data_IF_905422724313
#
_entry.id   IF_905422724313
#
_cell.length_a   1.000
_cell.length_b   1.000
_cell.length_c   1.000
_cell.angle_alpha   90.00
_cell.angle_beta   90.00
_cell.angle_gamma   90.00
#
_symmetry.space_group_name_H-M   'P 1'
#
loop_
_entity.id
_entity.type
_entity.pdbx_description
1 polymer ?
#
# COMPACT_ATOMS: atom_id res chain seq x y z
N UNK A 1 -37.17 -20.01 -85.44
CA UNK A 1 -35.94 -20.10 -84.68
C UNK A 1 -34.91 -19.07 -84.29
N UNK A 2 -35.42 -18.73 -83.02
CA UNK A 2 -34.30 -19.06 -81.99
C UNK A 2 -33.02 -18.13 -82.00
N UNK A 3 -32.57 -17.16 -80.64
CA UNK A 3 -32.52 -17.56 -79.85
C UNK A 3 -32.60 -16.13 -78.59
N UNK A 4 -32.97 -15.77 -77.60
CA UNK A 4 -32.69 -14.66 -77.17
C UNK A 4 -31.33 -15.20 -76.15
N UNK A 5 -31.02 -14.24 -76.07
CA UNK A 5 -29.75 -14.18 -74.60
C UNK A 5 -29.88 -13.37 -73.48
N UNK A 6 -29.97 -14.46 -72.68
CA UNK A 6 -30.28 -14.06 -70.97
C UNK A 6 -29.58 -12.80 -70.19
N UNK A 7 -30.75 -12.13 -69.59
CA UNK A 7 -30.19 -11.43 -68.87
C UNK A 7 -29.27 -11.82 -67.54
N UNK A 8 -28.35 -10.94 -67.56
CA UNK A 8 -27.29 -11.16 -66.44
C UNK A 8 -27.43 -10.25 -64.96
N UNK A 9 -27.63 -11.03 -64.28
CA UNK A 9 -27.73 -10.50 -63.17
C UNK A 9 -26.73 -10.00 -62.19
N UNK A 10 -26.13 -8.86 -62.51
CA UNK A 10 -25.47 -8.57 -61.44
C UNK A 10 -25.41 -8.05 -59.99
N UNK A 11 -24.92 -8.84 -59.46
CA UNK A 11 -25.26 -9.30 -58.02
C UNK A 11 -25.03 -7.33 -57.13
N UNK A 12 -24.79 -7.59 -55.92
CA UNK A 12 -25.26 -5.75 -55.49
C UNK A 12 -23.34 -5.44 -55.23
N UNK A 13 -22.83 -4.68 -55.45
CA UNK A 13 -21.64 -3.80 -55.44
C UNK A 13 -20.47 -4.58 -53.92
N UNK A 14 -19.68 -5.35 -53.88
CA UNK A 14 -18.74 -5.57 -52.63
C UNK A 14 -18.27 -4.22 -52.30
N UNK A 15 -18.76 -4.11 -51.34
CA UNK A 15 -18.51 -2.85 -50.17
C UNK A 15 -17.06 -3.32 -49.71
N UNK A 16 -15.95 -2.86 -50.71
CA UNK A 16 -14.33 -3.00 -50.41
C UNK A 16 -14.48 -2.50 -48.46
N UNK A 17 -13.99 -2.71 -47.69
CA UNK A 17 -13.90 -2.17 -46.16
C UNK A 17 -12.30 -1.55 -46.99
N UNK A 18 -12.11 -0.67 -46.43
CA UNK A 18 -10.81 0.05 -46.26
C UNK A 18 -9.74 -1.03 -45.82
N UNK A 19 -8.49 -0.78 -46.23
CA UNK A 19 -7.52 -1.77 -45.63
C UNK A 19 -7.45 -1.83 -44.44
N UNK A 20 -6.94 -0.43 -43.62
CA UNK A 20 -7.17 0.42 -42.36
C UNK A 20 -8.00 0.38 -41.26
N UNK A 21 -9.58 -0.19 -41.88
CA UNK A 21 -10.65 -0.69 -40.67
C UNK A 21 -10.31 -1.88 -40.23
N UNK A 22 -9.51 -2.81 -41.39
CA UNK A 22 -9.12 -4.50 -41.51
C UNK A 22 -7.93 -4.06 -40.21
N UNK A 23 -7.08 -3.33 -40.15
CA UNK A 23 -5.98 -3.37 -39.12
C UNK A 23 -6.51 -2.93 -38.16
N UNK A 24 -7.32 -1.49 -37.96
CA UNK A 24 -7.70 -1.22 -36.50
C UNK A 24 -8.49 -2.30 -35.89
N UNK A 25 -9.51 -2.99 -36.64
CA UNK A 25 -10.03 -4.23 -36.23
C UNK A 25 -9.00 -5.42 -35.49
N UNK A 26 -8.24 -5.63 -36.42
CA UNK A 26 -7.44 -6.85 -35.99
C UNK A 26 -6.54 -6.24 -34.61
N UNK A 27 -5.61 -5.31 -34.80
CA UNK A 27 -5.74 -4.30 -33.29
C UNK A 27 -6.36 -4.62 -32.27
N UNK A 28 -7.92 -4.43 -32.66
CA UNK A 28 -8.25 -4.06 -31.40
C UNK A 28 -8.73 -5.58 -30.97
N UNK A 29 -8.85 -6.65 -31.45
CA UNK A 29 -9.25 -7.67 -31.67
C UNK A 29 -8.21 -8.65 -30.64
N UNK A 30 -6.71 -7.96 -31.18
CA UNK A 30 -5.52 -8.44 -30.08
C UNK A 30 -4.95 -7.99 -29.03
N UNK A 31 -5.90 -6.68 -28.84
CA UNK A 31 -5.86 -5.63 -27.32
C UNK A 31 -6.99 -6.78 -26.75
N UNK A 32 -8.29 -7.03 -27.15
CA UNK A 32 -9.47 -7.61 -26.13
C UNK A 32 -8.90 -9.01 -25.95
N UNK A 33 -8.39 -10.15 -26.68
CA UNK A 33 -7.46 -11.08 -26.83
C UNK A 33 -6.54 -11.27 -25.37
N UNK A 34 -5.53 -10.17 -25.92
CA UNK A 34 -4.19 -9.84 -24.39
C UNK A 34 -5.47 -9.16 -23.13
N UNK A 35 -6.25 -8.99 -23.03
CA UNK A 35 -7.22 -8.71 -22.19
C UNK A 35 -7.77 -9.97 -21.59
N UNK A 36 -8.21 -10.33 -22.51
CA UNK A 36 -8.75 -11.57 -22.07
C UNK A 36 -7.95 -12.54 -21.47
N UNK A 37 -6.94 -12.68 -21.89
CA UNK A 37 -5.80 -13.42 -21.53
C UNK A 37 -5.01 -13.16 -20.03
N UNK A 38 -5.20 -11.98 -19.96
CA UNK A 38 -4.95 -10.88 -18.86
C UNK A 38 -5.84 -11.29 -17.87
N UNK A 39 -7.07 -11.33 -18.35
CA UNK A 39 -7.92 -11.47 -17.27
C UNK A 39 -8.19 -13.16 -16.66
N UNK A 40 -8.48 -13.91 -17.70
CA UNK A 40 -8.16 -15.38 -17.45
C UNK A 40 -7.01 -16.23 -16.54
N UNK A 41 -6.17 -15.13 -17.26
CA UNK A 41 -4.63 -16.06 -16.32
C UNK A 41 -4.45 -14.93 -14.91
N UNK A 42 -4.62 -13.67 -14.78
CA UNK A 42 -4.70 -12.69 -13.87
C UNK A 42 -5.25 -12.67 -12.92
N UNK A 43 -6.77 -12.40 -13.09
CA UNK A 43 -7.98 -11.85 -12.40
C UNK A 43 -9.00 -12.99 -12.08
N UNK A 44 -8.40 -14.44 -12.53
CA UNK A 44 -9.11 -15.27 -12.08
C UNK A 44 -8.91 -16.19 -10.69
N UNK A 45 -8.14 -15.28 -9.62
CA UNK A 45 -7.97 -15.43 -8.27
C UNK A 45 -9.56 -15.82 -7.85
N UNK A 46 -10.13 -17.10 -6.97
CA UNK A 46 -11.43 -16.96 -6.35
C UNK A 46 -11.27 -15.59 -5.63
N UNK A 47 -12.69 -14.83 -5.78
CA UNK A 47 -13.24 -14.28 -4.72
C UNK A 47 -13.75 -14.70 -4.11
N UNK A 48 -13.33 -14.87 -2.37
CA UNK A 48 -14.52 -15.52 -1.58
C UNK A 48 -15.03 -16.83 -1.67
N UNK A 49 -14.19 -17.42 -0.51
CA UNK A 49 -14.61 -18.49 0.10
C UNK A 49 -13.94 -17.75 1.31
N UNK A 50 -14.46 -17.79 3.06
CA UNK A 50 -13.80 -17.59 3.96
C UNK A 50 -12.68 -18.27 4.20
N UNK A 51 -11.64 -17.58 3.62
CA UNK A 51 -10.21 -18.19 3.82
C UNK A 51 -9.81 -19.06 5.02
N UNK A 52 -9.52 -20.56 5.02
CA UNK A 52 -9.87 -21.31 6.60
C UNK A 52 -8.14 -20.90 7.75
N UNK A 53 -7.96 -20.08 6.53
CA UNK A 53 -6.22 -19.62 6.73
C UNK A 53 -6.11 -18.22 7.64
N UNK A 54 -7.21 -17.54 7.72
CA UNK A 54 -7.41 -16.41 8.28
C UNK A 54 -7.62 -16.57 9.88
N UNK A 55 -7.17 -15.95 10.96
CA UNK A 55 -6.72 -15.64 12.21
C UNK A 55 -7.79 -14.76 12.74
N UNK A 56 -9.43 -14.94 13.78
CA UNK A 56 -9.90 -14.02 14.59
C UNK A 56 -8.93 -12.88 15.05
N UNK A 57 -9.23 -11.52 14.69
CA UNK A 57 -8.74 -10.83 15.73
C UNK A 57 -7.86 -10.51 16.93
N UNK A 58 -6.95 -10.19 17.41
CA UNK A 58 -6.07 -10.35 18.57
C UNK A 58 -5.35 -11.94 18.46
N UNK A 59 -5.50 -12.81 17.11
CA UNK A 59 -5.06 -13.68 17.23
C UNK A 59 -4.21 -14.06 15.74
N UNK A 60 -3.20 -15.03 15.92
CA UNK A 60 -1.94 -15.24 15.03
C UNK A 60 -1.89 -16.75 14.49
N UNK A 61 -1.57 -17.20 13.18
CA UNK A 61 -0.83 -18.37 12.59
C UNK A 61 0.17 -18.59 11.82
N UNK A 62 1.37 -18.88 12.00
CA UNK A 62 2.46 -18.74 11.23
C UNK A 62 3.31 -19.78 11.23
N UNK A 63 4.10 -19.90 10.15
CA UNK A 63 4.24 -21.48 9.30
C UNK A 63 3.53 -22.76 9.52
N UNK A 64 4.40 -23.51 10.13
CA UNK A 64 3.54 -24.85 10.27
C UNK A 64 2.16 -25.26 11.41
N UNK A 65 1.50 -23.85 12.18
CA UNK A 65 1.07 -23.90 12.84
C UNK A 65 -0.27 -24.07 12.63
N UNK A 66 -1.29 -25.32 13.65
CA UNK A 66 -2.30 -25.88 12.58
C UNK A 66 -3.53 -25.05 13.02
N UNK A 67 -3.68 -24.35 14.97
CA UNK A 67 -4.47 -23.21 15.22
C UNK A 67 -3.66 -21.98 15.02
N UNK A 68 -4.83 -21.07 15.44
CA UNK A 68 -4.39 -19.61 16.40
C UNK A 68 -4.23 -19.94 17.04
N UNK A 69 -2.99 -18.67 17.58
CA UNK A 69 -2.62 -18.80 18.96
C UNK A 69 -3.41 -16.71 19.37
N UNK A 70 -3.70 -16.47 20.80
CA UNK A 70 -3.27 -15.45 21.05
C UNK A 70 -2.29 -14.84 20.95
N UNK A 71 -2.11 -13.31 20.24
CA UNK A 71 -1.14 -12.47 20.46
C UNK A 71 -0.67 -12.29 21.68
N UNK A 72 0.80 -12.78 21.96
CA UNK A 72 1.94 -13.20 23.10
C UNK A 72 1.77 -11.36 23.71
N UNK A 73 1.77 -11.39 24.73
CA UNK A 73 1.57 -10.38 26.07
C UNK A 73 3.11 -10.04 26.10
N UNK A 74 3.30 -8.60 27.42
CA UNK A 74 4.41 -8.31 27.56
C UNK A 74 4.96 -9.41 28.75
N UNK A 75 4.84 -10.03 29.08
CA UNK A 75 5.11 -11.48 30.03
C UNK A 75 6.06 -11.94 28.79
N UNK A 76 4.95 -13.29 28.16
CA UNK A 76 5.40 -14.20 26.89
C UNK A 76 6.71 -13.22 26.06
N UNK A 77 6.61 -11.97 25.38
CA UNK A 77 7.73 -11.38 24.76
C UNK A 77 9.09 -11.21 25.60
N UNK A 78 8.81 -11.02 27.38
CA UNK A 78 9.87 -10.49 28.36
C UNK A 78 10.44 -12.75 28.27
N UNK A 79 9.96 -13.44 28.78
CA UNK A 79 10.29 -14.94 29.04
C UNK A 79 10.72 -15.85 27.88
N UNK A 80 9.54 -15.89 26.55
CA UNK A 80 9.51 -16.54 25.69
C UNK A 80 10.32 -16.50 24.56
N UNK A 81 10.68 -14.86 24.22
CA UNK A 81 10.74 -14.44 22.93
C UNK A 81 12.73 -14.09 23.03
N UNK A 82 13.56 -14.83 22.22
CA UNK A 82 14.77 -14.72 22.70
C UNK A 82 15.46 -14.05 21.48
N UNK A 83 16.57 -12.58 21.84
CA UNK A 83 16.80 -11.65 20.06
C UNK A 83 18.04 -12.60 20.15
N UNK A 84 18.31 -12.59 18.67
CA UNK A 84 19.59 -13.18 18.25
C UNK A 84 20.34 -11.95 17.98
N UNK A 85 19.71 -11.63 16.65
CA UNK A 85 20.89 -10.53 15.97
C UNK A 85 19.85 -9.47 15.11
N UNK A 86 20.76 -8.23 15.46
CA UNK A 86 20.08 -7.13 14.19
C UNK A 86 20.03 -7.19 13.03
N UNK A 87 18.66 -7.12 12.61
CA UNK A 87 18.86 -7.28 10.82
C UNK A 87 18.29 -5.82 10.15
N UNK A 88 17.43 -4.79 10.87
CA UNK A 88 17.32 -3.84 10.41
C UNK A 88 17.33 -2.35 11.47
N UNK A 89 17.14 -1.48 11.21
CA UNK A 89 17.11 -0.15 11.83
C UNK A 89 16.88 1.04 11.24
N UNK A 90 15.75 1.49 11.48
CA UNK A 90 15.03 2.76 10.73
C UNK A 90 15.17 3.89 11.44
N UNK A 91 14.82 4.90 11.44
CA UNK A 91 13.97 6.24 12.33
C UNK A 91 13.08 5.48 13.74
N UNK A 92 12.59 4.98 13.16
CA UNK A 92 11.50 4.76 14.23
C UNK A 92 11.77 3.64 15.07
N UNK A 93 11.83 2.01 14.66
CA UNK A 93 12.42 0.87 14.62
C UNK A 93 13.78 0.35 14.37
N UNK A 94 14.04 -0.66 15.68
CA UNK A 94 15.65 -1.49 15.45
C UNK A 94 14.79 -2.78 15.58
N UNK A 95 15.12 -3.43 14.47
CA UNK A 95 14.27 -4.77 14.19
C UNK A 95 15.79 -5.70 14.49
N UNK A 96 15.05 -6.99 15.37
CA UNK A 96 16.13 -7.99 15.46
C UNK A 96 15.61 -9.03 15.07
N UNK A 97 16.03 -10.39 14.40
CA UNK A 97 15.92 -11.42 14.34
C UNK A 97 16.08 -12.16 15.78
N UNK A 98 14.89 -12.85 16.21
CA UNK A 98 14.78 -13.41 17.36
C UNK A 98 14.17 -15.34 16.76
N UNK A 99 14.03 -15.47 18.17
CA UNK A 99 13.22 -16.71 18.54
C UNK A 99 12.25 -16.85 19.53
N UNK A 100 11.23 -17.69 19.11
CA UNK A 100 10.11 -17.84 19.89
C UNK A 100 9.47 -19.32 19.79
N UNK A 101 9.66 -20.16 20.65
CA UNK A 101 9.11 -21.08 20.48
C UNK A 101 10.07 -22.07 19.37
N UNK A 102 11.36 -22.14 19.01
CA UNK A 102 12.34 -22.62 17.60
C UNK A 102 11.54 -22.08 16.55
N UNK A 103 10.78 -20.87 16.43
CA UNK A 103 10.25 -20.34 15.09
C UNK A 103 11.15 -19.00 15.13
N UNK A 104 12.07 -18.48 13.76
CA UNK A 104 11.86 -17.32 13.58
C UNK A 104 10.81 -16.56 13.58
N UNK A 105 11.13 -14.78 14.63
CA UNK A 105 10.56 -13.94 14.17
C UNK A 105 11.07 -12.83 14.54
N UNK A 106 9.70 -11.66 13.72
CA UNK A 106 11.38 -10.67 13.87
C UNK A 106 10.37 -9.64 15.23
N UNK A 107 11.23 -9.39 16.10
CA UNK A 107 11.31 -8.51 17.46
C UNK A 107 12.02 -6.81 16.55
N UNK A 108 10.90 -6.19 16.90
CA UNK A 108 10.71 -4.26 16.81
C UNK A 108 10.77 -3.72 18.02
N UNK A 109 12.12 -2.98 18.02
CA UNK A 109 12.07 -1.82 19.47
C UNK A 109 12.21 -0.60 18.92
N UNK A 110 11.50 0.26 19.65
CA UNK A 110 11.86 1.73 19.85
C UNK A 110 13.16 1.84 19.78
N UNK A 111 13.56 3.11 18.72
CA UNK A 111 14.72 3.55 18.70
C UNK A 111 14.72 4.58 19.61
N UNK A 112 14.00 5.66 19.68
CA UNK A 112 14.02 7.19 20.97
C UNK A 112 12.42 7.36 21.33
N UNK A 113 12.88 7.89 22.19
CA UNK A 113 11.50 7.88 22.86
C UNK A 113 10.41 9.41 21.80
N UNK A 114 11.61 10.24 21.72
CA UNK A 114 10.95 11.32 20.45
C UNK A 114 9.82 10.50 19.04
N UNK A 115 10.28 9.24 18.89
CA UNK A 115 9.54 8.27 18.30
C UNK A 115 8.14 7.70 18.70
N UNK A 116 7.80 7.75 19.77
CA UNK A 116 6.93 6.93 20.39
C UNK A 116 5.41 7.10 20.05
N UNK A 117 5.22 8.55 19.03
CA UNK A 117 3.64 8.44 18.91
C UNK A 117 3.78 7.84 17.34
N UNK A 118 4.74 7.88 16.77
CA UNK A 118 4.69 7.26 15.65
C UNK A 118 4.76 5.65 15.71
N UNK A 119 5.64 5.67 16.05
CA UNK A 119 5.91 3.66 16.99
C UNK A 119 4.30 3.09 17.51
N UNK A 120 3.68 3.93 17.91
CA UNK A 120 2.38 3.90 18.47
C UNK A 120 1.42 3.85 17.33
N UNK A 121 1.41 4.58 16.48
CA UNK A 121 0.45 4.96 15.32
C UNK A 121 0.60 3.27 14.72
N UNK A 122 2.04 3.15 14.33
CA UNK A 122 2.37 1.86 13.46
C UNK A 122 1.83 0.83 14.19
N UNK A 123 2.03 0.50 15.24
CA UNK A 123 1.55 -0.25 16.05
C UNK A 123 -0.13 -0.51 15.49
N UNK A 124 -0.76 0.22 16.30
CA UNK A 124 -2.42 0.49 16.48
C UNK A 124 -2.68 0.30 14.91
N UNK A 125 -2.00 0.37 13.54
CA UNK A 125 -2.22 0.45 12.22
C UNK A 125 -1.73 -1.13 11.94
N UNK A 126 -1.14 -1.76 12.49
CA UNK A 126 -0.68 -2.87 12.55
C UNK A 126 -1.67 -3.61 13.15
N UNK A 127 -2.38 -3.70 14.07
CA UNK A 127 -3.14 -4.36 14.77
C UNK A 127 -4.65 -4.31 14.03
N UNK A 128 -5.27 -3.26 13.63
CA UNK A 128 -6.59 -2.87 12.64
C UNK A 128 -6.24 -3.14 11.24
N UNK A 129 -5.17 -3.61 10.81
CA UNK A 129 -5.32 -3.83 9.47
C UNK A 129 -4.76 -4.72 9.18
N UNK A 130 -4.45 -5.71 10.03
CA UNK A 130 -4.42 -7.51 9.74
C UNK A 130 -5.37 -8.47 9.03
N UNK A 131 -4.50 -8.83 8.11
CA UNK A 131 -4.96 -9.84 6.98
C UNK A 131 -3.93 -10.57 5.66
N UNK A 132 -3.87 -10.28 5.01
CA UNK A 132 -3.16 -10.72 3.79
C UNK A 132 -2.23 -10.15 3.17
N UNK A 133 -2.63 -8.76 3.47
CA UNK A 133 -1.58 -7.70 2.62
C UNK A 133 -0.47 -6.80 3.81
N UNK A 134 -0.50 -7.83 5.20
CA UNK A 134 -0.19 -6.80 6.08
C UNK A 134 0.77 -8.20 7.07
N UNK A 135 2.25 -7.82 7.17
CA UNK A 135 3.10 -8.60 8.05
C UNK A 135 2.09 -9.26 9.32
N UNK A 136 2.36 -10.97 9.16
CA UNK A 136 1.84 -11.37 10.55
C UNK A 136 1.65 -10.51 12.24
N UNK A 137 1.31 -10.29 12.86
CA UNK A 137 1.40 -9.77 13.87
C UNK A 137 1.38 -10.89 14.84
N UNK A 138 2.10 -11.34 16.02
CA UNK A 138 2.59 -12.17 17.06
C UNK A 138 2.34 -11.55 18.11
N UNK A 139 2.49 -10.40 18.66
CA UNK A 139 2.50 -9.61 20.07
C UNK A 139 3.37 -8.34 19.84
N UNK A 140 2.97 -8.24 21.06
CA UNK A 140 3.49 -6.47 21.75
C UNK A 140 3.46 -6.28 23.41
N UNK A 141 4.51 -5.63 23.42
CA UNK A 141 4.59 -4.85 24.61
C UNK A 141 4.23 -3.41 24.27
N UNK A 142 3.43 -2.18 25.01
CA UNK A 142 3.69 -0.67 25.10
C UNK A 142 4.38 -0.66 26.14
N UNK A 143 4.69 -0.86 26.87
CA UNK A 143 5.32 -0.57 28.08
C UNK A 143 6.74 -0.57 27.87
N UNK A 144 7.14 -1.66 27.18
CA UNK A 144 8.65 -1.95 26.87
C UNK A 144 8.93 -1.03 25.18
N UNK A 145 7.75 -0.93 24.36
CA UNK A 145 7.65 -0.21 23.00
C UNK A 145 8.34 -1.64 22.48
N UNK A 146 8.13 -2.67 22.14
CA UNK A 146 8.49 -4.27 21.70
C UNK A 146 6.84 -4.11 20.81
N UNK A 147 7.19 -4.97 19.41
CA UNK A 147 6.43 -5.48 18.35
C UNK A 147 6.82 -6.61 17.73
N UNK A 148 6.59 -7.70 18.22
CA UNK A 148 6.49 -9.00 17.49
C UNK A 148 5.84 -9.18 16.27
N UNK A 149 6.64 -9.69 15.08
CA UNK A 149 5.99 -10.09 13.88
C UNK A 149 6.54 -11.39 13.07
N UNK A 150 5.57 -11.74 12.30
CA UNK A 150 6.54 -13.31 11.35
C UNK A 150 7.76 -12.56 11.13
N UNK A 151 8.79 -13.37 10.87
CA UNK A 151 9.97 -13.12 10.28
C UNK A 151 9.81 -13.84 8.69
N UNK A 152 10.26 -12.48 7.81
CA UNK A 152 10.63 -12.95 6.39
C UNK A 152 11.95 -13.09 6.08
N UNK A 153 12.71 -14.30 5.64
CA UNK A 153 13.94 -13.85 5.78
C UNK A 153 14.52 -13.14 4.41
N UNK A 154 13.51 -13.50 3.62
CA UNK A 154 14.07 -12.90 1.93
C UNK A 154 14.40 -10.92 2.01
N UNK A 155 13.62 -10.77 3.32
CA UNK A 155 13.83 -8.97 3.84
C UNK A 155 12.94 -7.87 3.26
N UNK A 156 13.73 -7.08 2.87
CA UNK A 156 13.24 -5.93 2.33
C UNK A 156 12.87 -6.19 0.55
N UNK A 157 11.73 -5.54 0.18
CA UNK A 157 11.79 -5.93 -1.48
C UNK A 157 13.12 -4.84 -2.04
N UNK A 158 13.55 -4.25 -1.11
CA UNK A 158 15.11 -3.29 -1.79
C UNK A 158 15.99 -4.77 -2.22
N UNK A 159 15.73 -5.79 -1.87
CA UNK A 159 16.68 -7.32 -2.33
C UNK A 159 16.28 -8.23 -3.02
N UNK A 160 15.39 -7.63 -4.03
CA UNK A 160 14.83 -8.63 -4.98
C UNK A 160 15.37 -8.72 -5.69
N UNK A 161 16.23 -8.18 -6.29
CA UNK A 161 17.24 -8.39 -7.53
C UNK A 161 18.55 -9.26 -7.39
N UNK A 162 18.77 -9.00 -5.78
CA UNK A 162 19.93 -9.97 -4.91
C UNK A 162 19.50 -11.46 -5.25
N UNK A 163 17.80 -11.40 -4.86
CA UNK A 163 17.37 -12.64 -4.56
C UNK A 163 16.92 -13.61 -5.46
N UNK A 164 16.57 -12.92 -6.51
CA UNK A 164 16.41 -13.38 -7.92
C UNK A 164 17.53 -13.85 -8.49
N UNK A 165 18.66 -13.25 -8.53
CA UNK A 165 20.21 -13.63 -8.63
C UNK A 165 20.25 -14.79 -8.00
N UNK A 166 20.18 -15.36 -6.43
CA UNK A 166 20.75 -16.74 -6.17
C UNK A 166 20.35 -17.91 -7.23
N UNK A 167 21.08 -18.82 -7.30
CA UNK A 167 21.07 -19.85 -7.79
C UNK A 167 19.67 -20.97 -7.41
N UNK A 168 19.29 -20.52 -6.27
CA UNK A 168 18.12 -21.26 -5.70
C UNK A 168 16.42 -21.06 -5.94
N UNK A 169 16.47 -19.05 -6.88
CA UNK A 169 15.70 -18.46 -7.20
C UNK A 169 15.50 -18.30 -8.51
N UNK A 170 16.57 -18.87 -9.02
CA UNK A 170 16.19 -18.77 -10.64
C UNK A 170 15.22 -18.86 -11.42
N UNK A 171 14.47 -19.65 -10.96
CA UNK A 171 12.99 -20.66 -11.31
C UNK A 171 11.84 -19.29 -11.29
N UNK A 172 12.11 -18.72 -10.16
CA UNK A 172 11.34 -17.89 -10.23
C UNK A 172 11.43 -16.66 -10.37
N UNK A 173 12.61 -16.19 -11.17
CA UNK A 173 12.86 -15.32 -11.58
C UNK A 173 11.98 -15.05 -13.22
N UNK A 174 11.07 -15.15 -13.20
CA UNK A 174 10.35 -14.83 -14.36
C UNK A 174 9.24 -13.36 -14.42
N UNK A 175 9.15 -13.41 -16.06
CA UNK A 175 8.36 -12.07 -15.88
C UNK A 175 7.02 -12.17 -15.31
N UNK A 176 6.22 -13.25 -15.19
CA UNK A 176 5.07 -13.77 -14.49
C UNK A 176 4.84 -13.45 -13.23
N UNK A 177 6.12 -13.78 -12.11
CA UNK A 177 6.42 -13.94 -10.81
C UNK A 177 6.27 -12.21 -10.61
N UNK A 178 7.49 -11.90 -11.49
CA UNK A 178 7.60 -10.10 -11.32
C UNK A 178 6.37 -9.38 -11.65
N UNK A 179 5.44 -9.87 -12.12
CA UNK A 179 4.15 -8.92 -12.47
C UNK A 179 3.32 -9.75 -11.30
N UNK A 180 3.09 -10.86 -11.47
CA UNK A 180 2.35 -10.78 -9.90
C UNK A 180 2.72 -9.96 -8.25
N UNK A 181 4.33 -9.95 -8.42
CA UNK A 181 4.80 -9.19 -7.05
C UNK A 181 4.07 -7.76 -7.30
N UNK A 182 3.76 -6.90 -8.86
CA UNK A 182 3.34 -6.11 -8.92
C UNK A 182 2.12 -5.57 -8.89
N UNK A 183 1.01 -6.66 -9.07
CA UNK A 183 0.05 -7.11 -8.43
C UNK A 183 -0.65 -7.25 -6.85
N UNK A 184 0.54 -8.08 -5.80
CA UNK A 184 0.56 -7.83 -5.11
C UNK A 184 0.58 -6.42 -4.29
N UNK A 185 1.80 -5.85 -4.96
CA UNK A 185 1.97 -4.06 -4.31
C UNK A 185 0.54 -3.37 -4.49
N UNK A 186 -0.03 -3.43 -5.88
CA UNK A 186 -1.30 -2.68 -6.25
C UNK A 186 -2.26 -3.26 -5.22
N UNK A 187 -2.59 -4.49 -4.91
CA UNK A 187 -3.70 -4.85 -4.24
C UNK A 187 -3.30 -4.35 -2.79
N UNK A 188 -1.80 -4.60 -2.16
CA UNK A 188 -1.55 -3.73 -0.84
C UNK A 188 -2.26 -2.05 -0.71
N UNK A 189 -2.08 -1.49 -2.16
CA UNK A 189 -2.40 0.19 -1.71
C UNK A 189 -4.12 0.05 -1.86
N UNK A 190 -4.12 -1.04 -2.52
CA UNK A 190 -5.68 -0.87 -2.83
C UNK A 190 -6.86 -1.40 -1.46
N UNK A 191 -5.65 -1.95 -0.78
CA UNK A 191 -6.40 -2.17 0.95
C UNK A 191 -6.24 -1.45 1.37
N UNK A 192 -5.26 -0.22 1.19
CA UNK A 192 -5.11 0.74 2.66
C UNK A 192 -5.93 1.96 1.99
N UNK A 193 -6.47 1.80 0.45
CA UNK A 193 -7.15 3.38 0.42
C UNK A 193 -9.10 3.13 0.37
N UNK A 194 -8.86 1.11 0.79
CA UNK A 194 -10.40 1.14 1.30
C UNK A 194 -10.14 -0.11 3.12
N UNK A 195 -9.60 0.38 3.45
CA UNK A 195 -8.75 -0.17 4.66
C UNK A 195 -10.14 -0.05 5.41
N UNK A 196 -10.48 -0.71 7.19
CA UNK A 196 -11.53 -0.68 7.61
C UNK A 196 -11.64 0.33 8.81
N UNK A 197 -10.11 1.89 8.68
CA UNK A 197 -10.18 2.62 9.36
C UNK A 197 -10.43 3.85 8.15
N UNK A 198 -10.92 3.76 6.84
CA UNK A 198 -11.00 4.39 5.53
C UNK A 198 -10.18 4.81 5.10
N UNK A 199 -9.86 5.48 4.21
CA UNK A 199 -9.02 6.23 2.95
C UNK A 199 -7.50 6.54 3.70
N UNK A 200 -6.68 5.05 3.49
CA UNK A 200 -5.13 5.46 4.16
C UNK A 200 -4.05 6.02 3.45
N UNK A 201 -3.41 7.09 3.32
CA UNK A 201 -2.11 7.13 2.32
C UNK A 201 -0.55 6.76 3.25
N UNK A 202 0.06 5.86 1.93
CA UNK A 202 1.48 5.24 2.55
C UNK A 202 2.13 6.79 2.32
N UNK A 203 2.35 7.55 3.37
CA UNK A 203 3.26 8.65 3.55
C UNK A 203 5.01 8.41 3.09
N UNK A 204 4.99 7.18 3.98
CA UNK A 204 6.91 6.76 4.09
C UNK A 204 7.61 5.96 2.63
N UNK A 205 7.07 7.11 1.26
CA UNK A 205 7.42 6.40 -0.09
C UNK A 205 7.85 8.18 -0.66
N UNK A 206 9.39 8.48 -0.15
CA UNK A 206 9.44 9.63 -0.65
C UNK A 206 10.36 9.62 -2.10
N UNK A 207 11.15 8.29 -2.05
CA UNK A 207 11.86 7.66 -3.18
C UNK A 207 11.55 6.19 -3.24
N UNK A 208 12.48 5.56 -4.55
CA UNK A 208 12.22 4.11 -4.37
C UNK A 208 12.87 3.28 -3.81
N UNK A 209 13.92 3.51 -3.07
CA UNK A 209 14.41 2.74 -1.77
C UNK A 209 13.71 2.83 -0.75
N UNK A 210 13.20 3.93 -0.26
CA UNK A 210 12.61 3.96 1.05
C UNK A 210 11.24 3.22 0.58
N UNK A 211 10.83 3.74 -0.06
CA UNK A 211 9.10 2.76 -0.53
C UNK A 211 9.62 1.70 -0.20
N UNK A 212 10.36 1.12 -0.98
CA UNK A 212 10.92 -0.56 -0.92
C UNK A 212 10.82 -1.11 0.23
N UNK A 213 11.79 -0.30 1.11
CA UNK A 213 12.09 -0.85 2.26
C UNK A 213 10.69 -0.63 3.66
N UNK A 214 9.82 -0.33 3.12
CA UNK A 214 8.42 -0.59 3.89
C UNK A 214 7.73 -1.56 4.10
N UNK A 215 8.08 -2.65 2.60
CA UNK A 215 7.79 -4.10 2.23
C UNK A 215 8.32 -5.08 2.41
N UNK A 216 7.89 -6.66 2.50
CA UNK A 216 8.93 -7.52 2.86
C UNK A 216 8.22 -8.65 1.72
N UNK A 217 9.35 -9.09 0.92
CA UNK A 217 9.27 -10.22 0.30
C UNK A 217 9.03 -11.65 1.45
N UNK A 218 8.23 -12.17 1.05
CA UNK A 218 7.74 -13.70 1.49
C UNK A 218 8.41 -14.66 0.90
N UNK A 219 9.20 -16.07 2.17
CA UNK A 219 9.40 -17.07 1.63
C UNK A 219 8.49 -17.77 -0.10
N UNK A 220 6.84 -17.18 0.22
CA UNK A 220 6.28 -17.83 -1.03
C UNK A 220 6.52 -16.98 -2.28
N UNK A 221 7.11 -15.66 -2.31
CA UNK A 221 7.41 -14.97 -3.35
C UNK A 221 5.72 -13.93 -3.37
N UNK A 222 5.73 -13.55 -2.13
CA UNK A 222 4.45 -12.43 -2.23
C UNK A 222 4.79 -11.31 -1.05
N UNK A 223 3.96 -10.14 -1.30
CA UNK A 223 4.66 -9.01 -0.99
C UNK A 223 3.48 -8.66 0.19
N UNK A 224 4.24 -8.25 1.63
CA UNK A 224 3.42 -7.89 2.62
C UNK A 224 3.97 -6.18 2.83
N UNK A 225 3.41 -5.48 3.38
CA UNK A 225 3.50 -4.25 4.00
C UNK A 225 3.90 -4.14 5.43
N UNK A 226 4.66 -3.67 6.07
CA UNK A 226 5.65 -4.42 7.35
C UNK A 226 5.81 -2.65 8.14
N UNK A 227 6.22 -1.47 7.75
CA UNK A 227 6.18 -0.38 8.14
C UNK A 227 4.65 0.12 7.91
N UNK A 228 3.96 0.94 9.05
CA UNK A 228 2.84 1.08 9.07
C UNK A 228 3.07 2.97 9.78
N UNK A 229 4.03 3.06 10.35
CA UNK A 229 4.23 4.31 11.10
C UNK A 229 3.34 5.44 10.41
N UNK A 230 3.56 5.77 9.08
CA UNK A 230 3.26 7.13 8.87
C UNK A 230 2.28 7.00 7.82
N UNK A 231 0.55 6.18 8.45
CA UNK A 231 -0.46 5.99 7.32
C UNK A 231 -1.63 7.54 7.68
N UNK A 232 -1.34 8.12 7.63
CA UNK A 232 -3.11 9.15 7.88
C UNK A 232 -3.69 8.95 6.82
N UNK A 233 -5.23 9.50 7.55
CA UNK A 233 -6.78 9.20 7.43
C UNK A 233 -6.66 10.60 6.20
N UNK A 234 -7.75 10.02 5.37
CA UNK A 234 -8.01 10.81 4.59
C UNK A 234 -9.81 10.68 4.69
N UNK A 235 -10.10 12.09 4.44
CA UNK A 235 -11.74 12.27 4.45
C UNK A 235 -12.41 13.54 3.38
N UNK A 236 -12.29 13.44 2.59
CA UNK A 236 -13.25 13.86 1.31
C UNK A 236 -14.29 14.23 2.13
N UNK A 237 -15.09 13.83 2.93
CA UNK A 237 -16.53 14.37 3.21
C UNK A 237 -16.38 15.85 4.24
N UNK A 238 -15.26 15.47 5.00
CA UNK A 238 -15.21 16.65 6.01
C UNK A 238 -13.84 17.40 5.67
N UNK A 239 -13.29 17.28 4.46
CA UNK A 239 -12.77 18.34 3.50
C UNK A 239 -11.44 17.90 4.68
N UNK A 240 -10.59 16.41 4.98
CA UNK A 240 -9.42 16.12 5.81
C UNK A 240 -8.81 15.86 4.47
N UNK A 241 -7.68 16.75 4.32
CA UNK A 241 -6.62 16.15 3.06
C UNK A 241 -5.45 15.72 3.72
N UNK A 242 -4.74 15.24 2.85
CA UNK A 242 -2.85 14.66 3.82
C UNK A 242 -2.09 15.70 3.24
N UNK A 243 -0.95 16.14 4.00
CA UNK A 243 0.39 16.01 3.56
C UNK A 243 1.28 14.99 4.26
N UNK A 244 2.01 14.40 3.70
CA UNK A 244 3.38 13.37 3.39
C UNK A 244 4.76 14.26 4.92
N UNK A 245 4.53 14.53 5.72
CA UNK A 245 5.81 14.64 6.30
C UNK A 245 5.51 16.28 6.40
N UNK A 246 6.65 16.74 7.71
CA UNK A 246 6.34 18.13 7.78
C UNK A 246 7.49 19.12 6.98
N UNK A 247 8.42 18.32 6.22
CA UNK A 247 9.36 18.97 5.26
C UNK A 247 9.30 19.12 4.16
N UNK A 248 9.89 19.57 3.78
CA UNK A 248 9.63 19.98 2.08
C UNK A 248 10.03 18.74 1.54
N UNK A 249 9.43 18.38 0.63
CA UNK A 249 9.92 17.13 -0.37
C UNK A 249 10.04 17.47 -1.92
N UNK A 250 11.36 16.91 -2.46
CA UNK A 250 11.81 17.38 -3.49
C UNK A 250 11.84 16.37 -4.40
N UNK A 251 12.36 16.88 -5.80
CA UNK A 251 12.42 15.87 -6.78
C UNK A 251 11.21 14.70 -7.82
N UNK A 252 11.54 14.31 -8.40
CA UNK A 252 10.69 13.75 -9.46
C UNK A 252 9.64 12.32 -9.14
N UNK A 253 9.88 11.60 -7.80
CA UNK A 253 9.31 10.64 -7.62
C UNK A 253 8.14 11.00 -6.64
N UNK A 254 7.78 11.86 -5.68
CA UNK A 254 6.69 11.97 -5.42
C UNK A 254 5.63 12.92 -6.49
N UNK A 255 4.36 12.81 -5.43
CA UNK A 255 3.21 13.29 -6.36
C UNK A 255 4.11 14.62 -6.80
N UNK A 256 3.26 15.85 -7.87
CA UNK A 256 3.89 17.07 -7.90
C UNK A 256 3.01 18.17 -7.59
N UNK A 257 1.64 17.76 -6.26
CA UNK A 257 0.86 18.36 -4.93
C UNK A 257 1.49 18.63 -4.15
N UNK A 258 2.51 17.24 -3.84
CA UNK A 258 3.27 16.92 -2.57
C UNK A 258 4.45 17.94 -2.35
N UNK A 259 5.12 18.21 -3.77
CA UNK A 259 6.23 19.58 -3.52
C UNK A 259 6.17 20.71 -2.87
N UNK A 260 6.77 21.43 -2.50
CA UNK A 260 6.68 23.13 -2.38
C UNK A 260 7.57 24.01 -3.04
N UNK A 261 6.88 24.98 -3.59
CA UNK A 261 5.76 25.54 -3.05
C UNK A 261 4.37 24.83 -4.42
N UNK A 262 3.42 24.08 -3.63
CA UNK A 262 2.04 23.58 -4.15
C UNK A 262 1.27 24.59 -4.25
N UNK A 263 1.04 25.47 -5.38
CA UNK A 263 0.15 26.45 -5.11
C UNK A 263 0.18 27.49 -4.22
N UNK A 264 0.49 28.51 -5.04
CA UNK A 264 0.97 30.31 -4.19
C UNK A 264 -0.48 31.12 -3.85
N UNK A 265 -1.94 30.00 -2.96
CA UNK A 265 -2.99 30.76 -2.75
C UNK A 265 -3.53 30.11 -1.81
N UNK A 266 -3.46 30.63 -0.57
CA UNK A 266 -3.50 30.77 0.71
C UNK A 266 -4.68 29.39 0.30
N UNK A 267 -4.43 28.05 1.08
CA UNK A 267 -4.43 26.88 2.00
C UNK A 267 -3.54 27.17 3.05
N UNK A 268 -4.41 27.53 4.45
CA UNK A 268 -3.76 27.71 5.81
C UNK A 268 -3.59 26.30 6.01
N UNK A 269 -2.82 25.12 6.11
CA UNK A 269 -2.41 24.52 6.40
C UNK A 269 -2.97 24.04 8.43
N UNK A 270 -3.84 23.58 9.04
CA UNK A 270 -3.91 23.67 10.42
C UNK A 270 -2.71 22.09 10.88
N UNK A 271 -1.95 22.52 11.80
CA UNK A 271 -1.22 21.63 11.82
C UNK A 271 -1.74 20.69 12.70
N UNK A 272 -1.92 19.25 13.39
CA UNK A 272 -3.20 18.46 13.84
C UNK A 272 -2.64 19.20 15.59
N UNK A 273 -4.27 19.57 16.12
CA UNK A 273 -3.65 20.37 17.48
C UNK A 273 -2.96 19.68 18.38
N UNK A 274 -2.09 19.89 19.04
CA UNK A 274 -1.53 19.55 20.13
C UNK A 274 -3.03 19.31 21.71
N UNK A 275 -2.51 18.50 22.27
CA UNK A 275 -3.49 18.81 23.33
C UNK A 275 -3.43 19.97 24.57
N UNK A 276 -4.09 20.09 24.58
CA UNK A 276 -3.57 21.95 25.68
C UNK A 276 -2.98 21.33 27.09
N UNK A 277 -2.02 21.32 27.07
CA UNK A 277 -1.50 21.45 28.92
C UNK A 277 -1.96 22.81 29.21
N UNK A 278 -3.02 22.67 30.26
CA UNK A 278 -3.29 23.87 31.06
C UNK A 278 -2.35 25.00 31.46
N UNK A 279 -2.42 25.83 31.23
CA UNK A 279 -1.78 26.58 32.00
C UNK A 279 -2.57 28.63 31.64
N UNK A 280 -3.42 28.91 32.60
CA UNK A 280 -4.56 30.12 32.26
C UNK A 280 -2.83 31.16 32.67
N UNK A 281 -3.53 32.43 31.46
CA UNK A 281 -3.40 33.85 31.94
C UNK A 281 -3.90 34.66 30.46
N UNK A 282 -5.34 35.52 31.72
CA UNK A 282 -5.58 36.81 30.98
C UNK A 282 -5.61 37.08 29.48
N UNK A 283 -6.83 37.45 29.35
CA UNK A 283 -7.38 38.52 27.86
C UNK A 283 -6.38 39.81 27.62
N UNK A 284 -6.19 40.49 26.16
CA UNK A 284 -6.32 41.51 25.66
C UNK A 284 -6.67 41.33 24.53
N UNK A 285 -7.87 42.12 24.44
CA UNK A 285 -8.39 42.61 23.81
C UNK A 285 -7.64 43.22 22.04
N UNK A 286 -8.02 42.74 20.82
CA UNK A 286 -7.22 43.69 20.00
C UNK A 286 -7.79 43.51 18.92
N UNK A 287 -8.85 44.48 18.44
CA UNK A 287 -10.14 44.57 17.41
C UNK A 287 -9.73 44.12 15.64
N UNK A 288 -11.06 43.76 15.37
CA UNK A 288 -11.45 43.23 13.87
C UNK A 288 -10.60 44.46 12.67
N UNK A 289 -10.29 44.24 11.94
CA UNK A 289 -10.24 44.84 10.64
C UNK A 289 -11.21 44.31 9.68
N UNK A 290 -12.25 44.42 9.11
CA UNK A 290 -13.11 44.16 7.66
C UNK A 290 -12.67 44.04 6.33
N UNK A 291 -12.29 43.24 6.10
CA UNK A 291 -12.21 43.15 4.55
C UNK A 291 -13.00 42.59 4.00
N UNK A 292 -14.17 43.41 2.83
CA UNK A 292 -14.96 42.79 1.70
C UNK A 292 -14.54 41.31 0.92
N UNK A 293 -15.55 40.03 1.30
CA UNK A 293 -15.76 38.86 0.37
C UNK A 293 -16.36 38.94 -0.25
N UNK A 294 -15.33 39.35 -1.27
CA UNK A 294 -16.54 39.17 -2.60
C UNK A 294 -16.04 37.64 -3.14
N UNK A 295 -17.49 37.07 -3.82
CA UNK A 295 -17.38 35.43 -3.80
C UNK A 295 -17.64 35.19 -5.16
N UNK A 296 -16.26 34.50 -5.33
CA UNK A 296 -16.37 33.97 -6.80
C UNK A 296 -16.03 32.43 -6.62
N UNK A 297 -17.25 32.43 -7.64
CA UNK A 297 -17.92 30.72 -7.49
C UNK A 297 -17.04 30.93 -9.12
N UNK A 298 -15.88 29.57 -8.90
CA UNK A 298 -15.58 29.04 -10.16
C UNK A 298 -16.15 27.59 -9.99
N UNK A 299 -16.93 27.42 -10.83
CA UNK A 299 -18.04 26.43 -11.55
C UNK A 299 -16.93 25.55 -12.73
N UNK A 300 -16.37 24.39 -11.97
CA UNK A 300 -15.62 23.25 -12.67
C UNK A 300 -16.41 22.37 -12.91
N UNK A 301 -16.54 22.48 -15.13
CA UNK A 301 -17.21 21.81 -15.79
C UNK A 301 -15.71 20.53 -15.99
N UNK A 302 -15.89 19.49 -15.51
CA UNK A 302 -15.16 17.91 -16.54
C UNK A 302 -15.36 17.91 -18.17
N UNK A 303 -14.29 18.23 -18.67
CA UNK A 303 -14.45 17.83 -19.94
C UNK A 303 -13.67 16.45 -20.01
N UNK A 304 -15.02 15.49 -20.27
CA UNK A 304 -13.97 14.28 -21.11
C UNK A 304 -13.09 13.78 -22.30
#
# INVERSE_FOLDING_TARGET
MEKKPLDGRKGPPRREVPPVVGLLLAMALMNALLYLCLDRLFISTPRSSLDPRHCPYGYFRVGQMNNCSAWLSCEELRTDVRPLKRVGEGAVKRVFLSEWKERKVALSRLTSLEMKEDFLHGLQMLKSLQGKHVVTLLGFCEEDNTILTEYHPLGSLSNLEETFNLSKYQNVNTWQQRLQLAMDYVGIINYLHHSPLGTLVMCDSSDLPKTLSQYLLTSNFSIVVNDLDALPLVNHSSGMFVKCGHRELHGDFVAPEQLWPYGKGHIEWLPPARPNQGQGQTATETRALSGNRTRVSLDYRPTL
#
